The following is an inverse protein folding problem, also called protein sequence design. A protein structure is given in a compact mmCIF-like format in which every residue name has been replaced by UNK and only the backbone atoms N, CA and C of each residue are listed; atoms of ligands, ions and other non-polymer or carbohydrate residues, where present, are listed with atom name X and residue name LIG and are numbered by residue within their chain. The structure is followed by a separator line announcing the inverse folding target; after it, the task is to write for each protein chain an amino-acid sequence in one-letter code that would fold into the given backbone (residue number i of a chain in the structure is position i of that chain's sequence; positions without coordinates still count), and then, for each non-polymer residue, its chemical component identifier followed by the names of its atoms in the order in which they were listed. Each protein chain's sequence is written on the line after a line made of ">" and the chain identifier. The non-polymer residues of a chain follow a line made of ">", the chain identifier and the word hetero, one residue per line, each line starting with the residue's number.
data_IF_596569249995
#
_entry.id   IF_596569249995
#
_cell.length_a   1.000
_cell.length_b   1.000
_cell.length_c   1.000
_cell.angle_alpha   90.00
_cell.angle_beta   90.00
_cell.angle_gamma   90.00
#
_symmetry.space_group_name_H-M   'P 1'
#
loop_
_entity.id
_entity.type
_entity.pdbx_description
1 polymer ?
#
# COMPACT_ATOMS: atom_id res chain seq x y z
N UNK A 1 -13.35 -4.86 3.38
CA UNK A 1 -14.40 -5.85 3.12
C UNK A 1 -13.80 -6.69 2.06
N UNK A 2 -14.39 -8.08 2.20
CA UNK A 2 -13.50 -9.02 0.88
C UNK A 2 -14.94 -9.19 -0.06
N UNK A 3 -14.58 -9.12 -1.31
CA UNK A 3 -15.44 -8.73 -2.61
C UNK A 3 -16.03 -10.45 -2.38
N UNK A 4 -14.99 -11.47 -2.45
CA UNK A 4 -15.17 -12.90 -2.55
C UNK A 4 -15.68 -13.39 -1.40
N UNK A 5 -15.72 -12.79 -0.08
CA UNK A 5 -16.55 -12.65 0.62
C UNK A 5 -17.68 -12.99 0.52
N UNK A 6 -18.23 -11.54 -0.07
CA UNK A 6 -19.17 -10.75 0.14
C UNK A 6 -20.18 -11.28 -1.58
N UNK A 7 -19.68 -12.71 -2.12
CA UNK A 7 -20.17 -13.20 -3.15
C UNK A 7 -19.74 -12.69 -4.42
N UNK A 8 -18.99 -12.15 -4.89
CA UNK A 8 -18.97 -11.08 -6.00
C UNK A 8 -17.66 -12.58 -6.57
N UNK A 9 -17.91 -12.65 -8.12
CA UNK A 9 -16.96 -13.42 -8.70
C UNK A 9 -15.84 -12.91 -9.08
N UNK A 10 -14.67 -13.84 -9.42
CA UNK A 10 -13.41 -12.93 -9.95
C UNK A 10 -13.42 -12.46 -11.15
N UNK A 11 -14.52 -12.90 -12.00
CA UNK A 11 -14.81 -11.53 -13.03
C UNK A 11 -15.09 -10.41 -12.75
N UNK A 12 -16.42 -10.21 -12.04
CA UNK A 12 -16.38 -8.97 -11.23
C UNK A 12 -15.71 -7.89 -10.27
N UNK A 13 -14.45 -9.03 -9.69
CA UNK A 13 -13.55 -8.44 -8.82
C UNK A 13 -12.54 -7.54 -9.96
N UNK A 14 -11.95 -8.10 -10.83
CA UNK A 14 -11.22 -8.18 -12.18
C UNK A 14 -11.73 -6.78 -12.48
N UNK A 15 -12.86 -6.78 -12.96
CA UNK A 15 -13.60 -5.34 -13.68
C UNK A 15 -13.28 -4.11 -12.56
N UNK A 16 -14.07 -4.65 -11.18
CA UNK A 16 -13.46 -3.44 -10.53
C UNK A 16 -12.64 -2.78 -10.18
N UNK A 17 -11.53 -4.07 -9.73
CA UNK A 17 -9.62 -3.63 -9.86
C UNK A 17 -9.75 -2.67 -11.31
N UNK A 18 -10.04 -2.90 -12.51
CA UNK A 18 -9.47 -2.24 -13.55
C UNK A 18 -10.16 -0.81 -13.67
N UNK A 19 -11.61 -0.58 -13.40
CA UNK A 19 -12.11 0.20 -13.00
C UNK A 19 -11.61 1.52 -11.76
N UNK A 20 -11.04 0.80 -10.97
CA UNK A 20 -10.68 2.11 -10.01
C UNK A 20 -8.87 2.31 -10.35
N UNK A 21 -8.26 1.34 -10.69
CA UNK A 21 -6.84 1.60 -11.66
C UNK A 21 -7.32 2.69 -12.78
N UNK A 22 -8.08 2.19 -13.42
CA UNK A 22 -8.61 3.31 -14.47
C UNK A 22 -8.94 4.74 -13.80
N UNK A 23 -9.86 5.10 -12.84
CA UNK A 23 -10.58 6.30 -12.09
C UNK A 23 -9.28 6.89 -11.65
N UNK A 24 -8.62 6.37 -10.60
CA UNK A 24 -7.98 6.43 -9.57
C UNK A 24 -6.26 6.44 -9.91
N UNK A 25 -5.72 5.96 -10.63
CA UNK A 25 -4.51 5.32 -11.01
C UNK A 25 -3.79 4.16 -10.32
N UNK A 26 -4.32 3.81 -9.44
CA UNK A 26 -4.22 2.62 -8.45
C UNK A 26 -5.36 2.40 -7.28
N UNK A 27 -5.46 0.68 -7.03
CA UNK A 27 -5.94 0.40 -5.99
C UNK A 27 -5.37 -0.13 -5.16
N UNK A 28 -5.99 -0.06 -3.78
CA UNK A 28 -5.52 -0.43 -2.36
C UNK A 28 -6.11 -1.39 -2.03
N UNK A 29 -5.16 -2.23 -1.36
CA UNK A 29 -5.40 -3.68 -0.70
C UNK A 29 -5.06 -3.72 0.57
N UNK A 30 -5.73 -3.70 1.37
CA UNK A 30 -5.55 -4.37 2.76
C UNK A 30 -6.18 -5.60 3.49
N UNK A 31 -5.48 -6.31 3.87
CA UNK A 31 -6.04 -7.25 4.42
C UNK A 31 -5.90 -7.10 6.54
N UNK A 32 -6.67 -7.26 6.70
CA UNK A 32 -7.04 -7.17 8.34
C UNK A 32 -7.14 -8.96 8.63
N UNK A 33 -5.70 -9.04 9.11
CA UNK A 33 -5.49 -10.21 9.89
C UNK A 33 -4.68 -10.27 11.44
N UNK A 34 -3.84 -11.24 11.90
CA UNK A 34 -2.92 -10.65 12.94
C UNK A 34 -1.83 -9.87 12.74
N UNK A 35 -1.59 -10.32 11.83
CA UNK A 35 -0.38 -9.52 11.04
C UNK A 35 -0.99 -8.59 9.63
N UNK A 36 -1.83 -7.44 9.81
CA UNK A 36 -2.22 -6.88 8.73
C UNK A 36 -1.12 -6.00 7.92
N UNK A 37 -1.53 -6.30 6.52
CA UNK A 37 -0.62 -5.98 5.53
C UNK A 37 -1.04 -4.84 4.68
N UNK A 38 -0.79 -3.81 3.27
CA UNK A 38 -1.56 -2.99 2.82
C UNK A 38 -0.64 -2.84 1.93
N UNK A 39 -0.91 -2.93 0.63
CA UNK A 39 -0.42 -2.96 -0.50
C UNK A 39 -1.14 -1.69 -1.73
N UNK A 40 -0.66 -1.39 -2.75
CA UNK A 40 -1.26 -0.94 -3.92
C UNK A 40 -0.78 -1.62 -5.12
N UNK A 41 -1.62 -1.50 -6.24
CA UNK A 41 -1.83 -2.15 -7.31
C UNK A 41 -1.99 -1.11 -8.46
N UNK A 42 -1.45 -0.75 -9.19
CA UNK A 42 -1.90 0.35 -10.41
C UNK A 42 -0.63 1.07 -10.70
N UNK A 43 0.19 1.06 -9.83
CA UNK A 43 1.04 2.26 -9.80
C UNK A 43 2.04 1.86 -10.84
N UNK A 44 2.19 0.24 -11.30
CA UNK A 44 3.41 0.23 -12.10
C UNK A 44 2.66 0.50 -13.40
N UNK A 45 1.37 0.26 -13.61
CA UNK A 45 0.85 0.64 -15.56
C UNK A 45 0.46 2.16 -15.57
N UNK A 46 0.20 2.84 -14.32
CA UNK A 46 -0.57 4.06 -14.57
C UNK A 46 1.23 4.89 -14.33
N UNK A 47 2.26 5.07 -13.44
CA UNK A 47 2.90 5.59 -13.43
C UNK A 47 4.72 5.46 -13.43
N UNK A 48 4.89 4.00 -14.22
CA UNK A 48 5.80 3.21 -14.12
C UNK A 48 6.79 3.40 -13.05
N UNK A 49 6.10 3.05 -11.86
CA UNK A 49 6.52 3.07 -10.87
C UNK A 49 6.35 1.81 -9.54
N UNK A 50 7.35 1.46 -8.58
CA UNK A 50 6.59 0.67 -7.78
C UNK A 50 5.51 0.80 -6.92
N UNK A 51 5.00 -0.33 -6.56
CA UNK A 51 4.10 -0.41 -5.76
C UNK A 51 4.59 0.11 -4.29
N UNK A 52 3.30 0.18 -3.53
CA UNK A 52 3.70 0.71 -1.98
C UNK A 52 3.26 -0.57 -1.40
N UNK A 53 4.39 -1.13 -0.14
CA UNK A 53 3.66 -1.84 0.80
C UNK A 53 4.09 -1.63 2.11
N UNK A 54 3.41 -1.79 3.40
CA UNK A 54 3.23 -1.40 4.42
C UNK A 54 3.13 -3.10 5.47
N UNK A 55 3.80 -3.11 6.03
CA UNK A 55 3.58 -4.20 6.96
C UNK A 55 3.70 -3.72 8.63
N UNK A 56 3.48 -4.13 9.87
CA UNK A 56 4.00 -4.79 10.66
C UNK A 56 3.71 -3.28 12.10
N UNK A 57 2.31 -2.84 11.27
CA UNK A 57 1.74 -1.60 11.92
C UNK A 57 0.21 -1.52 12.37
N UNK A 58 -0.38 -0.91 13.11
CA UNK A 58 -1.45 -1.00 13.26
C UNK A 58 -2.55 -0.59 11.91
N UNK A 59 -3.85 -1.37 11.72
CA UNK A 59 -4.18 -1.44 10.14
C UNK A 59 -4.50 0.06 9.70
N UNK A 60 -5.02 0.98 10.96
CA UNK A 60 -5.64 2.52 10.36
C UNK A 60 -4.30 3.22 9.56
N UNK A 61 -3.36 3.18 10.48
CA UNK A 61 -1.90 3.45 10.37
C UNK A 61 -1.45 3.45 9.01
N UNK A 62 -1.76 1.96 9.04
CA UNK A 62 -1.55 1.48 7.15
C UNK A 62 -2.01 1.82 6.05
N UNK A 63 -3.21 2.02 6.45
CA UNK A 63 -4.34 2.49 5.49
C UNK A 63 -3.89 4.12 4.86
N UNK A 64 -3.61 5.03 6.14
CA UNK A 64 -3.61 5.98 6.14
C UNK A 64 -2.23 6.47 5.84
N UNK A 65 -1.48 5.65 5.82
CA UNK A 65 -0.21 6.00 5.22
C UNK A 65 0.19 5.82 3.57
N UNK A 66 -0.62 4.51 3.68
CA UNK A 66 -0.38 4.09 2.32
C UNK A 66 -1.26 4.87 1.35
N UNK A 67 -1.94 5.56 1.72
CA UNK A 67 -3.30 6.71 1.03
C UNK A 67 -2.51 7.80 0.56
N UNK A 68 -1.84 8.22 1.82
CA UNK A 68 -1.01 9.48 1.42
C UNK A 68 0.07 9.61 0.57
N UNK A 69 0.75 8.23 0.90
CA UNK A 69 2.07 8.20 0.30
C UNK A 69 1.82 8.37 -1.64
N UNK A 70 0.65 7.32 -1.35
CA UNK A 70 0.34 6.95 -3.18
C UNK A 70 -0.29 8.29 -3.84
N UNK A 71 -0.98 9.16 -2.68
CA UNK A 71 -1.28 10.50 -3.31
C UNK A 71 -0.39 11.42 -4.19
N UNK A 72 1.06 11.00 -3.66
CA UNK A 72 2.10 11.84 -4.89
C UNK A 72 2.05 10.93 -6.09
N UNK A 73 1.91 9.84 -6.44
CA UNK A 73 1.79 9.45 -7.80
C UNK A 73 1.01 9.89 -8.63
N UNK A 74 -0.24 10.04 -7.73
CA UNK A 74 -1.44 10.88 -8.40
C UNK A 74 -1.50 12.47 -9.00
N UNK A 75 -0.46 12.99 -7.98
CA UNK A 75 -0.40 14.37 -7.81
C UNK A 75 0.82 14.91 -8.80
N UNK A 76 1.87 14.12 -8.73
CA UNK A 76 3.12 14.02 -9.47
C UNK A 76 3.73 13.13 -9.85
N UNK A 77 2.86 12.12 -10.39
CA UNK A 77 3.76 11.07 -10.82
C UNK A 77 4.83 10.42 -10.12
N UNK A 78 5.58 10.84 -9.21
CA UNK A 78 6.18 10.30 -8.48
C UNK A 78 6.22 10.38 -7.05
N UNK A 79 7.07 10.31 -5.81
CA UNK A 79 7.40 10.26 -4.89
C UNK A 79 8.44 11.31 -4.15
N UNK A 80 8.03 12.58 -3.87
CA UNK A 80 8.71 13.43 -2.86
C UNK A 80 9.25 12.98 -1.92
N UNK A 81 10.34 13.45 -1.47
CA UNK A 81 10.87 13.36 -0.38
C UNK A 81 10.13 14.55 0.79
N UNK A 82 10.19 15.47 0.12
CA UNK A 82 9.27 16.77 1.61
C UNK A 82 7.89 15.98 1.91
N UNK A 83 7.04 15.41 0.95
CA UNK A 83 5.95 14.80 1.48
C UNK A 83 6.76 13.47 2.63
N UNK A 84 7.41 12.55 2.09
CA UNK A 84 8.20 11.56 2.47
C UNK A 84 8.72 12.01 4.28
N UNK A 85 9.27 13.18 4.52
CA UNK A 85 9.62 14.21 5.53
C UNK A 85 8.65 14.20 6.71
N UNK A 86 7.63 14.93 5.73
CA UNK A 86 6.25 15.52 6.30
C UNK A 86 5.61 14.70 6.95
N UNK A 87 5.75 13.22 6.62
CA UNK A 87 4.77 12.11 7.14
C UNK A 87 5.61 11.12 7.95
N UNK A 88 7.31 11.22 8.36
CA UNK A 88 7.82 10.79 9.26
C UNK A 88 7.81 9.55 8.81
N UNK A 89 8.30 9.02 7.47
CA UNK A 89 8.37 7.92 6.83
C UNK A 89 9.31 7.98 5.77
N UNK A 90 10.20 6.67 5.63
CA UNK A 90 10.88 6.28 4.50
C UNK A 90 10.90 5.26 3.79
N UNK A 91 10.86 5.18 2.65
CA UNK A 91 10.62 4.08 1.62
C UNK A 91 11.75 3.19 1.08
N UNK A 92 12.03 2.00 1.55
CA UNK A 92 12.91 1.36 1.37
C UNK A 92 12.54 0.30 0.02
N UNK A 93 13.53 -0.69 -0.15
CA UNK A 93 13.53 -1.39 -1.12
C UNK A 93 12.30 -2.44 -0.67
N UNK A 94 11.17 -3.37 -1.14
CA UNK A 94 10.84 -4.57 -0.07
C UNK A 94 11.42 -5.85 0.34
N UNK A 95 11.33 -6.34 1.30
CA UNK A 95 11.71 -7.57 1.81
C UNK A 95 11.66 -8.55 0.97
N UNK A 96 12.27 -9.38 0.50
CA UNK A 96 12.26 -10.29 -0.27
C UNK A 96 10.87 -11.41 0.76
N UNK A 97 11.50 -11.34 1.91
CA UNK A 97 10.14 -12.59 2.83
C UNK A 97 8.75 -12.17 2.51
N UNK A 98 8.05 -10.71 2.69
CA UNK A 98 7.10 -10.36 1.97
C UNK A 98 6.52 -10.70 0.58
N UNK A 99 7.54 -10.72 -0.20
CA UNK A 99 7.01 -11.10 -1.62
C UNK A 99 6.88 -12.46 -1.59
N UNK A 100 7.41 -13.07 -1.32
CA UNK A 100 7.29 -14.49 -1.08
C UNK A 100 6.24 -15.20 -0.32
N UNK A 101 5.37 -14.64 1.04
CA UNK A 101 4.53 -14.91 1.60
C UNK A 101 3.37 -14.48 1.46
N UNK A 102 2.98 -14.58 -0.39
CA UNK A 102 2.10 -13.96 -1.28
C UNK A 102 1.36 -13.07 -0.89
N UNK A 103 1.81 -11.54 -0.83
CA UNK A 103 1.18 -10.60 0.08
C UNK A 103 1.16 -10.27 -1.13
N UNK A 104 1.87 -9.75 -2.00
CA UNK A 104 1.37 -9.47 -3.52
C UNK A 104 0.83 -10.03 -4.44
N UNK A 105 -0.26 -11.34 -4.11
CA UNK A 105 -0.39 -11.96 -5.40
C UNK A 105 -1.29 -11.71 -5.98
N UNK A 106 -1.87 -10.47 -5.78
CA UNK A 106 -3.30 -9.49 -6.62
C UNK A 106 -2.37 -9.12 -7.50
N UNK A 107 -0.81 -8.56 -7.13
CA UNK A 107 -0.19 -7.98 -8.67
C UNK A 107 0.69 -8.76 -9.27
N UNK A 108 0.55 -9.50 -8.84
CA UNK A 108 1.97 -11.07 -9.35
C UNK A 108 0.50 -11.69 -10.75
N UNK A 109 -0.81 -11.76 -10.29
CA UNK A 109 -2.10 -12.52 -11.10
C UNK A 109 -2.05 -11.29 -11.74
N UNK A 110 -2.41 -9.66 -11.99
CA UNK A 110 -2.85 -9.38 -12.64
C UNK A 110 -1.54 -8.65 -13.87
N UNK A 111 -0.61 -8.67 -13.48
CA UNK A 111 0.42 -8.45 -14.35
C UNK A 111 1.41 -9.93 -15.22
N UNK A 112 0.98 -11.43 -14.54
CA UNK A 112 1.67 -12.36 -15.06
C UNK A 112 2.74 -12.73 -14.82
N UNK A 113 3.12 -12.05 -14.15
CA UNK A 113 4.71 -12.51 -13.75
C UNK A 113 5.14 -12.37 -11.92
N UNK A 114 6.05 -12.60 -12.02
CA UNK A 114 6.56 -12.86 -10.22
C UNK A 114 6.92 -11.60 -9.70
N UNK A 115 6.58 -11.02 -9.13
CA UNK A 115 7.22 -9.83 -7.83
C UNK A 115 8.78 -9.96 -7.61
N UNK A 116 9.23 -8.96 -7.90
CA UNK A 116 11.06 -8.71 -7.22
C UNK A 116 10.70 -7.83 -6.20
N UNK A 117 12.11 -7.50 -5.86
CA UNK A 117 12.24 -6.19 -4.82
C UNK A 117 11.92 -5.41 -5.10
N UNK A 118 12.39 -5.23 -6.55
CA UNK A 118 12.18 -3.96 -7.34
C UNK A 118 10.77 -3.04 -7.49
N UNK A 119 9.89 -3.93 -7.71
CA UNK A 119 8.67 -3.71 -8.04
C UNK A 119 7.94 -3.17 -7.20
N UNK A 120 8.16 -3.84 -5.84
CA UNK A 120 7.81 -2.83 -4.35
C UNK A 120 8.38 -2.26 -3.71
N UNK A 121 7.74 -1.13 -3.07
CA UNK A 121 8.80 -0.12 -2.02
C UNK A 121 8.02 -0.47 -1.06
N UNK A 122 8.89 -0.49 0.34
CA UNK A 122 8.10 -0.63 1.18
C UNK A 122 8.17 1.09 2.44
N UNK A 123 7.01 1.20 2.91
CA UNK A 123 6.71 2.00 3.70
C UNK A 123 7.11 1.77 5.16
N UNK A 124 8.41 2.36 5.94
CA UNK A 124 8.40 2.24 6.85
C UNK A 124 8.47 3.35 7.80
N UNK A 125 7.23 3.34 9.26
CA UNK A 125 7.03 4.70 9.95
C UNK A 125 8.03 5.08 10.56
N UNK A 126 8.70 5.91 10.55
CA UNK A 126 9.53 6.93 11.63
C UNK A 126 8.64 7.08 13.19
N UNK A 127 10.22 7.31 14.08
CA UNK A 127 9.74 7.53 15.23
C UNK A 127 7.88 7.86 16.04
N UNK A 128 7.83 9.13 15.62
CA UNK A 128 6.64 9.51 15.61
C UNK A 128 5.39 8.35 15.64
N UNK A 129 5.62 7.48 14.67
CA UNK A 129 4.91 6.50 14.15
C UNK A 129 4.57 5.25 14.87
N UNK A 130 5.77 4.97 15.57
CA UNK A 130 6.64 3.91 16.16
C UNK A 130 5.90 3.83 17.49
N UNK A 131 6.08 5.34 18.49
CA UNK A 131 5.60 5.64 19.26
C UNK A 131 4.03 4.78 19.90
N UNK A 132 3.31 4.89 18.98
CA UNK A 132 2.09 4.83 18.88
C UNK A 132 1.44 3.18 18.72
N UNK A 133 3.08 2.15 19.12
CA UNK A 133 2.76 0.61 19.18
C UNK A 133 1.37 0.10 18.92
N UNK A 134 1.54 -0.89 19.36
CA UNK A 134 -0.11 -2.14 19.10
C UNK A 134 -0.87 -1.23 20.78
N UNK A 135 -2.22 -0.83 20.22
CA UNK A 135 -2.98 -0.74 21.10
C UNK A 135 -2.79 0.46 21.35
N UNK A 136 -2.06 1.15 20.87
CA UNK A 136 -1.92 3.25 21.64
C UNK A 136 -2.80 3.55 20.25
N UNK A 137 -3.80 4.83 21.04
CA UNK A 137 -4.52 5.30 20.08
C UNK A 137 -3.54 5.98 18.78
N UNK A 138 -4.02 5.87 17.70
CA UNK A 138 -3.50 6.21 16.37
C UNK A 138 -3.55 8.10 15.85
N UNK A 139 -2.27 8.26 16.11
CA UNK A 139 -2.04 9.93 15.93
C UNK A 139 -2.59 10.70 14.67
N UNK A 140 -3.17 11.58 14.89
CA UNK A 140 -3.67 11.96 13.74
C UNK A 140 -2.86 12.70 12.65
N UNK A 141 -2.90 13.02 11.73
CA UNK A 141 -1.85 13.76 10.59
C UNK A 141 -1.70 15.26 11.61
N UNK A 142 -2.31 15.48 11.71
CA UNK A 142 -2.51 17.07 12.18
C UNK A 142 -2.26 17.25 13.71
N UNK A 143 -1.67 16.27 14.61
CA UNK A 143 -1.10 16.06 15.50
C UNK A 143 0.42 15.81 15.16
N UNK A 144 0.86 15.59 14.19
CA UNK A 144 1.99 15.25 13.74
C UNK A 144 3.12 16.34 13.60
N UNK A 145 2.11 17.75 13.31
CA UNK A 145 3.15 19.03 13.81
C UNK A 145 3.54 19.41 14.53
#
# INVERSE_FOLDING_TARGET
>A
MCMRCDGYSWDEIDRHTDLLIRVHGFMMIHVETASPWTCTVGAFESWDQPELLMVDMDAEVQKTLVQAVADDYVVFGELREDTLAMLDVEIVVADESHLRDGLVAQWEDRYSMSAFTGDFVQIVPGASWARGGRGAPIRRLDDVA
#
